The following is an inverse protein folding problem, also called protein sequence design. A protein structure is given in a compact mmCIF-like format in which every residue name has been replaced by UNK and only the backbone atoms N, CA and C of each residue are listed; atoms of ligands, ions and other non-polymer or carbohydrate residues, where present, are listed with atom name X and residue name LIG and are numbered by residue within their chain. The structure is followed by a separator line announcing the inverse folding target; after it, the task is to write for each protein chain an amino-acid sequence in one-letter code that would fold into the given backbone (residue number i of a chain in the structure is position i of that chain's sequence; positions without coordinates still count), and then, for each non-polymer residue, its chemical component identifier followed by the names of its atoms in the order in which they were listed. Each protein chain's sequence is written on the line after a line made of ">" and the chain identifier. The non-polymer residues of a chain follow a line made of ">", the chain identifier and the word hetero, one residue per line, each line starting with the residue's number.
data_IF_103897719739
#
_entry.id   IF_103897719739
#
_cell.length_a   1.000
_cell.length_b   1.000
_cell.length_c   1.000
_cell.angle_alpha   90.00
_cell.angle_beta   90.00
_cell.angle_gamma   90.00
#
_symmetry.space_group_name_H-M   'P 1'
#
loop_
_entity.id
_entity.type
_entity.pdbx_description
1 polymer ?
#
# COMPACT_ATOMS: atom_id res chain seq x y z
N UNK A 1 4.03 -25.41 55.64
CA UNK A 1 4.31 -24.44 55.19
C UNK A 1 4.57 -24.35 53.77
N UNK A 2 3.35 -24.04 52.42
CA UNK A 2 3.53 -22.70 51.83
C UNK A 2 4.31 -22.88 50.31
N UNK A 3 4.00 -23.38 49.78
CA UNK A 3 4.35 -23.11 48.58
C UNK A 3 5.27 -22.01 47.59
N UNK A 4 6.40 -22.81 47.15
CA UNK A 4 7.51 -22.28 46.55
C UNK A 4 6.78 -22.42 44.57
N UNK A 5 5.62 -22.33 44.30
CA UNK A 5 5.34 -22.50 42.81
C UNK A 5 5.79 -21.29 41.85
N UNK A 6 6.44 -22.09 41.30
CA UNK A 6 6.27 -20.74 40.05
C UNK A 6 6.63 -19.52 39.93
N UNK A 7 8.27 -19.06 39.90
CA UNK A 7 8.54 -17.92 38.70
C UNK A 7 9.18 -18.32 37.32
N UNK A 8 8.46 -19.02 36.46
CA UNK A 8 8.89 -18.61 35.01
C UNK A 8 8.37 -17.20 34.67
N UNK A 9 8.82 -16.25 34.37
CA UNK A 9 8.67 -14.98 33.89
C UNK A 9 8.80 -15.42 32.34
N UNK A 10 7.71 -15.09 32.00
CA UNK A 10 7.25 -15.83 30.38
C UNK A 10 7.18 -14.41 29.45
N UNK A 11 8.69 -14.62 29.78
CA UNK A 11 9.10 -13.53 28.17
C UNK A 11 8.15 -14.07 27.07
N UNK A 12 7.34 -13.66 26.99
CA UNK A 12 6.61 -13.35 25.80
C UNK A 12 7.18 -12.05 25.10
N UNK A 13 8.00 -12.45 23.87
CA UNK A 13 8.12 -11.79 22.96
C UNK A 13 7.17 -10.99 22.39
N UNK A 14 6.65 -9.59 23.12
CA UNK A 14 5.74 -8.87 22.36
C UNK A 14 6.81 -8.85 20.48
N UNK A 15 5.74 -9.53 19.34
CA UNK A 15 6.31 -9.57 17.91
C UNK A 15 5.70 -8.26 17.66
N UNK A 16 6.37 -7.12 17.74
CA UNK A 16 6.20 -6.24 17.25
C UNK A 16 6.76 -5.97 15.56
N UNK A 17 5.61 -6.36 14.81
CA UNK A 17 5.06 -6.14 13.48
C UNK A 17 5.70 -4.61 13.23
N UNK A 18 7.39 -4.66 13.27
CA UNK A 18 7.42 -3.42 12.25
C UNK A 18 7.28 -3.55 11.02
N UNK A 19 6.49 -2.08 10.72
CA UNK A 19 6.20 -1.58 9.43
C UNK A 19 7.07 -1.89 8.39
N UNK A 20 7.53 -2.49 7.39
CA UNK A 20 8.71 -2.56 6.50
C UNK A 20 8.44 -2.45 5.38
N UNK A 21 9.31 -1.28 4.60
CA UNK A 21 9.22 -0.64 3.23
C UNK A 21 9.62 -2.09 2.54
N UNK A 22 9.20 -1.84 1.62
CA UNK A 22 9.39 -2.61 -0.06
C UNK A 22 9.64 -1.78 -1.03
N UNK A 23 10.69 -1.73 -1.57
CA UNK A 23 10.65 -0.87 -2.73
C UNK A 23 10.30 -1.80 -4.32
N UNK A 24 9.51 -0.98 -4.85
CA UNK A 24 9.66 -1.15 -6.05
C UNK A 24 10.69 -0.91 -7.36
N UNK A 25 11.00 -2.30 -7.61
CA UNK A 25 12.47 -1.66 -8.78
C UNK A 25 12.20 -2.32 -10.02
N UNK A 26 11.08 -3.27 -10.60
CA UNK A 26 10.38 -3.27 -11.54
C UNK A 26 11.86 -4.42 -12.20
N UNK A 27 11.34 -4.76 -13.83
CA UNK A 27 12.96 -4.85 -14.67
C UNK A 27 13.71 -6.14 -14.58
N UNK A 28 12.35 -6.95 -14.23
CA UNK A 28 12.28 -8.37 -14.31
C UNK A 28 12.03 -9.22 -15.58
N UNK A 29 13.18 -9.22 -16.53
CA UNK A 29 13.36 -10.15 -18.40
C UNK A 29 11.90 -10.77 -18.45
N UNK A 30 10.78 -10.19 -19.62
CA UNK A 30 9.44 -10.92 -19.42
C UNK A 30 8.35 -10.56 -18.39
N UNK A 31 8.76 -9.84 -17.53
CA UNK A 31 7.81 -9.78 -16.55
C UNK A 31 8.18 -8.31 -15.74
N UNK A 32 8.55 -7.14 -16.39
CA UNK A 32 9.24 -6.64 -15.90
C UNK A 32 8.38 -5.28 -14.82
N UNK A 33 6.65 -5.14 -15.33
CA UNK A 33 6.18 -4.32 -14.70
C UNK A 33 5.30 -4.96 -13.67
N UNK A 34 5.29 -6.44 -13.67
CA UNK A 34 4.40 -7.21 -12.87
C UNK A 34 4.44 -7.16 -11.43
N UNK A 35 3.32 -6.37 -10.59
CA UNK A 35 2.91 -6.48 -9.88
C UNK A 35 3.86 -7.78 -8.43
N UNK A 36 3.21 -9.22 -9.38
CA UNK A 36 3.15 -10.29 -8.60
C UNK A 36 4.49 -10.89 -8.83
N UNK A 37 5.41 -10.31 -9.48
CA UNK A 37 6.81 -10.48 -9.74
C UNK A 37 7.91 -10.38 -8.68
N UNK A 38 8.08 -11.43 -8.01
CA UNK A 38 8.60 -11.23 -6.45
C UNK A 38 10.20 -10.61 -6.76
N UNK A 39 11.00 -10.66 -7.94
CA UNK A 39 11.97 -10.26 -8.09
C UNK A 39 12.43 -8.65 -8.59
N UNK A 40 11.05 -8.07 -9.05
CA UNK A 40 10.52 -6.46 -9.14
C UNK A 40 10.61 -5.85 -8.04
N UNK A 41 10.67 -6.54 -6.63
CA UNK A 41 10.73 -5.91 -5.11
C UNK A 41 11.87 -6.22 -4.72
N UNK A 42 12.33 -5.14 -3.94
CA UNK A 42 13.84 -4.92 -3.10
C UNK A 42 14.11 -6.51 -2.42
N UNK A 43 13.09 -6.28 -1.50
CA UNK A 43 12.73 -7.70 -0.72
C UNK A 43 12.92 -8.98 -1.31
N UNK A 44 12.86 -9.40 -2.39
CA UNK A 44 12.15 -10.22 -3.82
C UNK A 44 11.08 -11.27 -2.57
N UNK A 45 10.24 -10.17 -2.58
CA UNK A 45 8.79 -10.75 -1.97
C UNK A 45 7.77 -9.82 -2.45
N UNK A 46 6.48 -10.23 -2.86
CA UNK A 46 5.61 -9.44 -3.07
C UNK A 46 5.29 -8.88 -1.81
N UNK A 47 4.89 -7.61 -1.69
CA UNK A 47 4.37 -6.85 -1.04
C UNK A 47 2.83 -7.56 -0.20
N UNK A 48 2.78 -7.48 1.09
CA UNK A 48 1.38 -7.92 2.09
C UNK A 48 0.94 -6.97 2.78
N UNK A 49 -0.26 -7.27 3.74
CA UNK A 49 -0.61 -6.28 4.17
C UNK A 49 0.03 -5.47 5.38
N UNK A 50 1.20 -5.47 5.96
CA UNK A 50 2.25 -5.08 7.09
C UNK A 50 2.46 -4.68 6.19
N UNK A 51 2.84 -4.49 4.95
CA UNK A 51 3.94 -3.87 4.19
C UNK A 51 4.02 -2.13 3.85
N UNK A 52 4.83 -1.31 3.97
CA UNK A 52 5.10 0.21 3.10
C UNK A 52 5.19 0.20 1.63
N UNK A 53 4.54 -0.21 0.86
CA UNK A 53 5.02 -0.31 -0.80
C UNK A 53 5.78 1.09 -0.71
N UNK A 54 6.98 1.26 -1.56
CA UNK A 54 7.34 2.56 -2.41
C UNK A 54 7.65 2.63 -3.62
N UNK A 55 7.45 3.00 -4.39
CA UNK A 55 7.31 3.54 -5.79
C UNK A 55 8.11 4.87 -6.21
N UNK A 56 8.98 4.79 -7.13
CA UNK A 56 9.99 5.83 -7.19
C UNK A 56 10.42 5.50 -8.61
N UNK A 57 10.15 6.48 -9.56
CA UNK A 57 11.09 6.19 -10.52
C UNK A 57 12.22 6.29 -11.07
N UNK A 58 13.29 6.45 -10.28
CA UNK A 58 14.52 6.48 -10.09
C UNK A 58 15.02 5.22 -9.39
N UNK A 59 14.03 4.21 -8.84
CA UNK A 59 14.19 2.94 -8.37
C UNK A 59 13.93 1.70 -9.36
N UNK A 60 13.73 2.13 -10.60
CA UNK A 60 12.66 1.29 -11.63
C UNK A 60 14.03 0.73 -12.72
N UNK A 61 14.14 -0.54 -12.94
CA UNK A 61 15.02 -1.05 -14.10
C UNK A 61 13.91 -0.22 -15.11
N UNK A 62 14.85 0.35 -16.66
CA UNK A 62 14.35 0.35 -17.85
C UNK A 62 12.97 1.64 -17.37
N UNK A 63 12.57 1.87 -16.84
CA UNK A 63 11.40 3.12 -16.23
C UNK A 63 10.41 2.10 -15.99
N UNK A 64 10.07 0.55 -16.07
CA UNK A 64 9.11 0.05 -15.60
C UNK A 64 8.28 -0.02 -14.55
N UNK A 65 7.14 0.76 -14.38
CA UNK A 65 6.22 0.86 -13.67
C UNK A 65 5.79 -0.20 -13.17
N UNK A 66 5.40 -0.32 -12.08
CA UNK A 66 4.45 -1.23 -11.97
C UNK A 66 2.66 -1.46 -12.41
N UNK A 67 2.31 -2.95 -12.61
CA UNK A 67 0.89 -2.95 -12.82
C UNK A 67 0.34 -4.56 -12.16
N UNK A 68 -0.37 -4.02 -11.11
CA UNK A 68 -1.40 -4.75 -10.53
C UNK A 68 -2.15 -5.06 -11.58
N UNK A 69 -2.46 -6.19 -11.88
CA UNK A 69 -3.96 -6.95 -12.30
C UNK A 69 -4.45 -8.12 -12.11
N UNK A 70 -4.15 -8.70 -10.48
CA UNK A 70 -4.90 -9.11 -9.63
C UNK A 70 -5.00 -8.28 -8.09
N UNK A 71 -5.41 -9.33 -7.15
CA UNK A 71 -5.82 -8.51 -5.79
C UNK A 71 -4.34 -8.69 -4.96
N UNK A 72 -3.87 -7.35 -4.23
CA UNK A 72 -3.28 -7.16 -3.55
C UNK A 72 -3.64 -6.50 -2.21
N UNK A 73 -3.37 -6.56 -1.16
CA UNK A 73 -3.57 -5.86 0.29
C UNK A 73 -2.04 -5.62 1.16
N UNK A 74 -1.89 -4.14 1.42
CA UNK A 74 -0.78 -3.45 1.43
C UNK A 74 -1.46 -2.58 2.86
N UNK A 75 -0.29 -2.04 4.03
CA UNK A 75 -0.08 -1.23 4.36
C UNK A 75 -0.87 0.43 4.16
N UNK A 76 0.51 0.60 3.32
CA UNK A 76 0.44 1.32 2.94
C UNK A 76 0.54 1.95 1.44
N UNK A 77 1.07 2.74 0.37
CA UNK A 77 1.40 2.95 -0.67
C UNK A 77 2.11 4.44 -0.71
N UNK A 78 3.62 4.57 -0.86
CA UNK A 78 3.87 5.94 -1.46
C UNK A 78 4.24 5.92 -3.10
N UNK A 79 3.78 6.92 -3.93
CA UNK A 79 4.31 6.82 -5.03
C UNK A 79 5.40 8.45 -5.11
N UNK A 80 6.35 8.38 -5.71
CA UNK A 80 7.16 9.41 -5.66
C UNK A 80 6.76 10.31 -6.83
N UNK A 81 7.39 11.25 -6.90
CA UNK A 81 8.30 11.71 -8.49
C UNK A 81 8.24 11.30 -9.80
N UNK A 82 7.67 11.27 -10.86
CA UNK A 82 7.37 10.39 -12.34
C UNK A 82 7.03 9.14 -12.15
N UNK A 83 7.07 8.26 -10.69
CA UNK A 83 6.91 7.02 -10.95
C UNK A 83 5.25 7.11 -10.91
N UNK A 84 4.54 5.49 -11.31
CA UNK A 84 3.36 5.47 -11.95
C UNK A 84 3.09 4.17 -11.45
N UNK A 85 1.50 4.21 -10.36
CA UNK A 85 1.46 2.73 -10.22
C UNK A 85 -0.11 2.54 -10.37
N UNK A 86 -0.19 1.32 -11.82
CA UNK A 86 -1.18 1.29 -12.87
C UNK A 86 -1.86 0.29 -11.94
N UNK A 87 -3.24 0.56 -11.08
CA UNK A 87 -4.63 -0.81 -10.93
C UNK A 87 -5.33 -1.04 -12.80
N UNK A 88 -5.23 -2.20 -12.88
CA UNK A 88 -5.55 -2.61 -14.05
C UNK A 88 -7.30 -3.10 -13.70
N UNK A 89 -7.86 -3.15 -15.35
CA UNK A 89 -9.27 -3.55 -14.86
C UNK A 89 -9.43 -4.31 -14.11
N UNK A 90 -8.80 -5.83 -13.86
CA UNK A 90 -9.38 -6.95 -13.08
C UNK A 90 -8.28 -6.99 -11.83
N UNK A 91 -7.40 -6.04 -11.05
CA UNK A 91 -6.93 -5.39 -10.58
C UNK A 91 -7.71 -4.52 -8.91
N UNK A 92 -7.02 -5.21 -7.79
CA UNK A 92 -7.83 -4.72 -6.93
C UNK A 92 -6.82 -4.25 -5.55
N UNK A 93 -6.74 -3.10 -5.57
CA UNK A 93 -5.64 -2.64 -4.64
C UNK A 93 -6.44 -2.47 -2.96
N UNK A 94 -5.98 -3.13 -2.04
CA UNK A 94 -6.62 -2.79 -0.73
C UNK A 94 -5.33 -1.85 0.10
N UNK A 95 -5.48 -1.06 0.46
CA UNK A 95 -5.40 -0.27 1.30
C UNK A 95 -5.77 -0.40 2.88
N UNK A 96 -4.65 -1.08 3.78
CA UNK A 96 -5.31 -0.92 5.28
C UNK A 96 -4.56 -0.91 6.17
N UNK A 97 -4.96 0.44 6.86
CA UNK A 97 -4.27 1.05 7.62
C UNK A 97 -4.04 0.37 9.51
N UNK A 98 -4.90 -0.46 9.30
CA UNK A 98 -5.30 -0.69 10.45
C UNK A 98 -4.32 -1.05 11.25
N UNK A 99 -2.94 -1.42 11.15
CA UNK A 99 -1.62 -1.74 11.78
C UNK A 99 -0.69 -0.81 11.84
N UNK A 100 -0.99 0.33 10.85
CA UNK A 100 0.24 1.34 10.38
C UNK A 100 -0.22 2.74 10.64
N UNK A 101 0.84 3.38 11.26
CA UNK A 101 0.38 5.24 11.72
C UNK A 101 0.58 5.73 10.00
N UNK A 102 0.03 4.75 9.36
CA UNK A 102 0.41 5.28 7.63
C UNK A 102 -0.71 5.95 7.27
N UNK A 103 -0.16 7.08 6.20
CA UNK A 103 -1.38 7.91 5.44
C UNK A 103 -1.83 6.84 4.89
N UNK A 104 -1.86 5.95 4.60
CA UNK A 104 -2.87 5.07 3.09
C UNK A 104 -2.03 5.18 2.21
N UNK A 105 -2.29 6.36 1.03
CA UNK A 105 -1.98 6.27 -0.20
C UNK A 105 -1.41 7.62 -0.11
N UNK A 106 -0.22 7.96 -0.19
CA UNK A 106 1.05 9.42 0.03
C UNK A 106 1.56 9.54 -1.57
N UNK A 107 0.96 10.39 -2.71
CA UNK A 107 1.30 10.60 -3.83
C UNK A 107 1.66 12.16 -4.10
N UNK A 108 3.13 12.19 -4.26
CA UNK A 108 4.33 13.35 -4.18
C UNK A 108 5.00 13.71 -5.75
N UNK A 109 4.27 13.35 -6.09
CA UNK A 109 4.26 13.80 -7.61
C UNK A 109 4.89 12.80 -9.01
N UNK A 110 3.89 11.91 -8.48
CA UNK A 110 3.91 10.79 -9.06
C UNK A 110 2.33 10.39 -9.51
N UNK A 111 1.92 9.52 -10.03
CA UNK A 111 0.33 9.12 -10.49
C UNK A 111 0.39 7.53 -9.85
N UNK A 112 -1.41 8.02 -9.51
CA UNK A 112 -1.98 6.21 -9.55
C UNK A 112 -3.05 6.09 -10.64
N UNK A 113 -3.20 5.32 -11.39
CA UNK A 113 -4.00 4.90 -12.47
C UNK A 113 -4.93 3.85 -12.27
N UNK A 114 -5.81 3.93 -11.83
CA UNK A 114 -7.17 2.85 -11.67
C UNK A 114 -8.09 2.48 -12.84
N UNK A 115 -8.01 1.75 -13.47
CA UNK A 115 -9.31 0.86 -14.01
C UNK A 115 -9.88 0.32 -13.33
N UNK A 116 -8.98 -0.66 -12.40
CA UNK A 116 -9.85 -1.82 -11.60
C UNK A 116 -10.25 -0.92 -9.83
N UNK A 117 -10.25 -1.30 -8.85
CA UNK A 117 -10.62 -1.46 -8.00
C UNK A 117 -9.71 -1.10 -6.87
N UNK A 118 -9.57 0.30 -6.02
CA UNK A 118 -8.76 0.43 -5.26
C UNK A 118 -10.09 1.05 -3.61
N UNK A 119 -9.15 -0.14 -2.43
CA UNK A 119 -10.21 0.42 -1.25
C UNK A 119 -8.98 0.44 -0.75
N UNK A 120 -9.38 1.55 0.32
CA UNK A 120 -9.44 2.60 1.88
C UNK A 120 -9.64 2.33 2.97
N UNK A 121 -8.96 1.95 3.96
CA UNK A 121 -9.50 1.04 4.96
C UNK A 121 -8.73 1.89 5.88
N UNK A 122 -9.31 2.27 6.96
CA UNK A 122 -7.96 2.51 8.65
C UNK A 122 -7.22 3.61 8.12
N UNK A 123 -7.40 4.69 6.99
CA UNK A 123 -6.13 5.31 6.33
C UNK A 123 -6.91 6.58 7.00
N UNK A 124 -5.85 7.85 7.50
CA UNK A 124 -6.19 8.81 7.51
C UNK A 124 -6.31 9.64 6.16
N UNK A 125 -7.51 10.36 6.35
CA UNK A 125 -8.19 10.98 5.21
C UNK A 125 -7.53 12.55 4.74
N UNK A 126 -6.32 13.20 5.98
CA UNK A 126 -6.51 14.30 5.85
C UNK A 126 -5.59 14.98 4.97
N UNK A 127 -4.66 14.14 3.92
CA UNK A 127 -3.98 14.82 3.00
C UNK A 127 -4.11 14.12 1.62
N UNK A 128 -5.30 14.15 0.89
CA UNK A 128 -5.59 13.99 -0.23
C UNK A 128 -5.19 15.25 -0.89
N UNK A 129 -3.46 15.85 -0.89
CA UNK A 129 -2.88 16.63 -1.67
C UNK A 129 -3.16 16.33 -3.07
N UNK A 130 -4.08 17.20 -3.60
CA UNK A 130 -4.12 17.43 -4.98
C UNK A 130 -3.26 18.20 -5.76
N UNK A 131 -2.41 18.03 -6.30
CA UNK A 131 -1.66 18.99 -6.78
C UNK A 131 -1.27 18.83 -8.32
N UNK A 132 -2.40 17.51 -8.71
CA UNK A 132 -2.36 17.39 -10.61
C UNK A 132 -3.17 15.82 -10.86
N UNK A 133 -3.62 16.15 -11.71
CA UNK A 133 -4.88 15.48 -11.44
C UNK A 133 -4.81 13.81 -11.20
N UNK A 134 -5.75 13.20 -10.27
CA UNK A 134 -6.11 11.53 -10.23
C UNK A 134 -7.24 11.64 -11.58
N UNK A 135 -6.54 11.08 -12.57
CA UNK A 135 -7.52 10.48 -13.29
C UNK A 135 -8.27 9.12 -12.57
N UNK A 136 -9.29 9.16 -11.84
CA UNK A 136 -10.53 8.04 -11.52
C UNK A 136 -11.49 8.13 -12.55
N UNK A 137 -10.99 6.85 -13.46
CA UNK A 137 -12.02 6.16 -13.86
C UNK A 137 -12.89 5.55 -13.98
N UNK A 138 -12.39 4.82 -12.42
CA UNK A 138 -13.98 3.95 -11.63
C UNK A 138 -13.56 4.34 -9.78
N UNK A 139 -14.83 3.95 -9.54
CA UNK A 139 -15.03 4.05 -8.27
C UNK A 139 -14.37 3.56 -7.31
N UNK A 140 -13.61 4.64 -6.17
CA UNK A 140 -12.57 4.51 -5.33
C UNK A 140 -14.03 4.30 -4.07
N UNK A 141 -13.65 3.31 -3.19
CA UNK A 141 -14.77 2.81 -2.20
C UNK A 141 -13.89 3.04 -1.26
N UNK A 142 -14.21 4.26 -0.38
CA UNK A 142 -13.80 4.47 1.05
C UNK A 142 -14.82 4.10 1.99
N UNK A 143 -14.35 3.28 2.90
CA UNK A 143 -14.65 2.62 3.70
C UNK A 143 -14.01 3.34 5.39
N UNK A 144 -14.81 4.39 5.68
CA UNK A 144 -13.90 4.55 6.89
C UNK A 144 -14.88 3.82 7.99
N UNK A 145 -14.05 3.45 9.20
CA UNK A 145 -14.68 3.36 10.61
C UNK A 145 -14.04 4.33 11.16
N UNK A 146 -13.76 5.38 10.91
CA UNK A 146 -13.34 6.71 11.98
C UNK A 146 -15.24 6.62 12.83
N UNK A 147 -15.01 6.79 14.28
CA UNK A 147 -16.19 7.08 15.37
C UNK A 147 -16.49 8.69 15.49
N UNK A 148 -15.80 9.56 14.56
CA UNK A 148 -16.65 10.35 14.07
C UNK A 148 -16.73 10.93 12.45
N UNK A 149 -17.77 11.12 12.08
CA UNK A 149 -18.42 11.77 11.11
C UNK A 149 -17.91 12.39 9.80
N UNK A 150 -18.84 12.24 8.87
CA UNK A 150 -18.40 12.41 7.18
C UNK A 150 -17.62 11.38 6.05
N UNK A 151 -18.55 10.52 5.77
CA UNK A 151 -18.11 10.19 4.20
C UNK A 151 -18.50 10.83 3.33
N UNK A 152 -17.35 11.83 2.78
CA UNK A 152 -17.64 12.69 1.22
C UNK A 152 -16.97 11.37 0.09
N UNK A 153 -18.56 11.28 -0.53
CA UNK A 153 -17.68 10.41 -1.74
C UNK A 153 -17.38 11.48 -2.67
N UNK A 154 -16.20 11.45 -3.12
CA UNK A 154 -16.09 12.50 -4.49
C UNK A 154 -15.93 11.96 -5.25
N UNK A 155 -16.68 12.08 -6.27
CA UNK A 155 -16.95 11.45 -7.55
C UNK A 155 -16.82 12.31 -8.32
N UNK A 156 -15.51 12.13 -9.37
CA UNK A 156 -15.28 12.88 -10.64
C UNK A 156 -16.84 12.53 -12.11
N UNK A 157 -17.21 13.66 -12.36
CA UNK A 157 -17.90 13.41 -13.52
C UNK A 157 -17.29 12.87 -14.38
#
# INVERSE_FOLDING_TARGET
>A
MKNLTTLLALFIPFLLTAQTNIVWKGGTPGQETKWTEPQNWDANRVPGEFDHVVIHAENTGHFSQPVLDGTAQIASVEIGPGAELHIAETGQLVVDGTHTYSEGISIYGGKLVADGIVILKHAVLDRLVETEPVVLKKRVLYQSTSYDNAVSVVTSH
#
